data_IF_759786116684
#
_entry.id   IF_759786116684
#
_cell.length_a   1.000
_cell.length_b   1.000
_cell.length_c   1.000
_cell.angle_alpha   90.00
_cell.angle_beta   90.00
_cell.angle_gamma   90.00
#
_symmetry.space_group_name_H-M   'P 1'
#
loop_
_entity.id
_entity.type
_entity.pdbx_description
1 polymer ?
#
# COMPACT_ATOMS: atom_id res chain seq x y z
N UNK A 1 4.88 -13.89 7.92
CA UNK A 1 6.37 -13.33 7.59
C UNK A 1 6.55 -12.20 8.64
N UNK A 2 7.46 -11.66 9.31
CA UNK A 2 7.35 -11.17 10.17
C UNK A 2 7.10 -9.42 9.46
N UNK A 3 6.21 -8.40 9.61
CA UNK A 3 6.36 -7.18 8.86
C UNK A 3 7.03 -6.51 10.20
N UNK A 4 8.29 -5.90 9.22
CA UNK A 4 9.29 -4.71 9.68
C UNK A 4 8.80 -3.46 9.89
N UNK A 5 8.26 -2.64 11.26
CA UNK A 5 7.69 -1.47 10.93
C UNK A 5 8.76 -0.15 10.32
N UNK A 6 7.91 0.59 9.47
CA UNK A 6 8.39 1.89 9.04
C UNK A 6 9.00 2.49 9.46
N UNK A 7 10.38 3.33 9.91
CA UNK A 7 11.13 3.93 10.61
C UNK A 7 10.75 5.16 10.80
N UNK A 8 10.59 5.42 12.29
CA UNK A 8 9.63 7.02 12.64
C UNK A 8 10.29 8.10 11.62
N UNK A 9 11.64 7.96 11.20
CA UNK A 9 12.02 9.19 10.48
C UNK A 9 11.33 8.91 9.32
N UNK A 10 11.10 8.36 8.88
CA UNK A 10 9.92 8.63 7.31
C UNK A 10 8.71 8.67 7.59
N UNK A 11 7.80 8.41 8.83
CA UNK A 11 6.57 8.76 8.72
C UNK A 11 6.42 10.03 9.32
N UNK A 12 7.35 10.48 10.26
CA UNK A 12 7.19 11.68 10.44
C UNK A 12 7.05 13.03 10.30
N UNK A 13 7.81 13.14 8.91
CA UNK A 13 7.59 14.47 7.90
C UNK A 13 6.18 14.34 7.08
N UNK A 14 5.47 13.40 7.20
CA UNK A 14 4.56 12.82 6.37
C UNK A 14 3.20 13.63 7.45
N UNK A 15 3.42 13.02 8.71
CA UNK A 15 2.33 13.10 10.26
C UNK A 15 2.35 15.02 10.22
N UNK A 16 3.32 15.17 10.69
CA UNK A 16 3.82 16.81 10.47
C UNK A 16 3.36 18.10 9.36
N UNK A 17 3.32 17.59 8.38
CA UNK A 17 3.10 18.37 7.29
C UNK A 17 1.53 18.09 7.34
N UNK A 18 0.72 16.67 7.38
CA UNK A 18 -1.10 17.07 7.97
C UNK A 18 -0.79 17.43 8.69
N UNK A 19 -0.34 17.55 10.10
CA UNK A 19 -1.14 18.53 11.44
C UNK A 19 -0.45 20.12 10.87
N UNK A 20 0.36 20.37 10.26
CA UNK A 20 0.32 21.83 9.97
C UNK A 20 -0.89 22.19 8.69
N UNK A 21 -0.91 20.96 7.91
CA UNK A 21 -2.00 21.78 7.33
C UNK A 21 -3.34 21.87 7.83
N UNK A 22 -3.70 21.40 9.02
CA UNK A 22 -5.01 20.49 9.44
C UNK A 22 -5.21 22.23 10.85
N UNK A 23 -4.22 22.74 11.39
CA UNK A 23 -4.15 23.91 12.37
C UNK A 23 -4.27 24.68 11.40
N UNK A 24 -3.38 24.74 10.20
CA UNK A 24 -3.70 26.16 9.41
C UNK A 24 -2.62 27.02 10.03
N UNK A 25 -3.24 28.23 10.44
CA UNK A 25 -2.30 29.64 10.72
C UNK A 25 -2.93 30.16 12.46
N UNK A 26 -4.35 29.36 12.66
CA UNK A 26 -4.97 29.75 13.72
C UNK A 26 -5.48 28.94 14.87
N UNK A 27 -4.77 27.30 14.97
CA UNK A 27 -4.96 26.79 15.66
C UNK A 27 -6.46 25.78 15.49
N UNK A 28 -6.55 25.27 16.58
CA UNK A 28 -7.60 24.67 16.97
C UNK A 28 -8.78 25.32 17.26
N UNK A 29 -9.49 26.22 16.74
CA UNK A 29 -10.23 27.22 16.94
C UNK A 29 -11.56 26.49 18.38
N UNK A 30 -12.09 25.55 17.56
CA UNK A 30 -13.14 24.77 18.42
C UNK A 30 -13.14 24.58 19.80
N UNK A 31 -11.47 23.54 19.73
CA UNK A 31 -11.13 23.17 20.85
C UNK A 31 -10.95 24.38 22.17
N UNK A 32 -10.16 24.94 21.85
CA UNK A 32 -10.24 25.97 22.55
C UNK A 32 -10.90 27.08 22.95
N UNK A 33 -12.24 27.26 21.94
CA UNK A 33 -13.23 28.11 22.80
C UNK A 33 -14.54 27.44 23.79
N UNK A 34 -14.31 26.05 23.71
CA UNK A 34 -15.52 25.04 24.14
C UNK A 34 -14.50 23.78 24.98
N UNK A 35 -13.60 23.77 25.03
CA UNK A 35 -12.91 22.73 26.22
C UNK A 35 -12.18 23.89 27.49
N UNK A 36 -12.36 23.33 28.51
CA UNK A 36 -11.55 23.90 29.30
C UNK A 36 -9.78 23.49 29.37
N UNK A 37 -8.57 24.56 29.47
CA UNK A 37 -7.40 24.13 29.32
C UNK A 37 -7.46 23.04 29.93
N UNK A 38 -7.60 23.16 31.40
CA UNK A 38 -6.93 21.82 31.81
C UNK A 38 -7.99 20.49 32.09
N UNK A 39 -8.64 21.00 31.41
CA UNK A 39 -9.45 19.33 31.04
C UNK A 39 -8.60 18.37 30.21
N UNK A 40 -8.86 17.22 31.03
CA UNK A 40 -8.24 16.32 30.57
C UNK A 40 -9.44 14.93 30.41
N UNK A 41 -8.68 14.07 29.52
CA UNK A 41 -9.67 13.18 29.25
C UNK A 41 -8.97 11.46 28.38
N UNK A 42 -10.08 10.88 28.40
CA UNK A 42 -9.58 9.24 27.99
C UNK A 42 -10.21 9.14 26.52
N UNK A 43 -10.03 9.03 25.39
CA UNK A 43 -10.34 8.54 24.58
C UNK A 43 -10.09 7.39 23.88
N UNK A 44 -10.34 6.51 22.72
CA UNK A 44 -10.47 5.44 22.49
C UNK A 44 -9.91 4.95 20.46
N UNK A 45 -9.39 5.52 19.97
CA UNK A 45 -9.41 4.15 18.29
C UNK A 45 -10.14 3.39 18.38
N UNK A 46 -11.26 3.08 17.67
CA UNK A 46 -11.87 2.09 17.03
C UNK A 46 -12.43 1.87 15.92
N UNK A 47 -12.54 0.31 15.38
CA UNK A 47 -12.92 0.42 13.67
C UNK A 47 -14.12 0.22 14.10
N UNK A 48 -14.56 0.98 12.85
CA UNK A 48 -16.19 0.47 12.34
C UNK A 48 -17.02 -0.26 11.56
N UNK A 49 -16.08 -1.07 10.86
CA UNK A 49 -15.85 -2.29 9.94
C UNK A 49 -15.17 -3.39 10.41
N UNK A 50 -14.93 -4.84 9.89
CA UNK A 50 -14.02 -5.45 10.06
C UNK A 50 -13.22 -5.10 8.36
N UNK A 51 -11.72 -5.55 8.85
CA UNK A 51 -10.95 -5.35 8.48
C UNK A 51 -9.49 -5.81 8.94
N UNK A 52 -8.26 -4.76 8.16
CA UNK A 52 -6.76 -4.86 8.47
C UNK A 52 -6.29 -3.46 8.71
N UNK A 53 -5.62 -3.38 9.74
CA UNK A 53 -4.97 -2.30 10.11
C UNK A 53 -4.02 -2.22 9.49
N UNK A 54 -3.58 -1.13 9.21
CA UNK A 54 -2.20 -0.52 8.59
C UNK A 54 -2.36 1.36 9.20
N UNK A 55 -0.93 1.37 9.66
CA UNK A 55 -0.53 2.80 9.30
C UNK A 55 -1.13 3.12 10.77
N UNK A 56 -1.10 2.49 12.08
CA UNK A 56 -1.59 2.78 13.23
C UNK A 56 -0.22 3.65 13.78
N UNK A 57 0.83 3.02 13.60
CA UNK A 57 2.04 3.65 14.35
C UNK A 57 1.68 5.18 13.65
N UNK A 58 1.89 5.57 12.19
CA UNK A 58 1.42 6.91 11.82
C UNK A 58 0.03 7.79 12.88
N UNK A 59 -0.49 7.12 12.53
CA UNK A 59 -2.16 7.78 13.53
C UNK A 59 -1.52 8.17 15.17
N UNK A 60 -0.99 7.10 15.51
CA UNK A 60 -0.45 7.60 17.13
C UNK A 60 0.20 8.65 17.05
N UNK A 61 1.85 9.09 16.28
CA UNK A 61 2.43 9.45 16.09
C UNK A 61 2.02 10.51 15.69
N UNK A 62 0.85 11.37 15.29
CA UNK A 62 -0.03 12.31 14.94
C UNK A 62 -0.51 12.83 16.36
N UNK A 63 -0.60 12.16 17.74
CA UNK A 63 -1.04 12.41 18.81
C UNK A 63 0.53 12.90 19.85
N UNK A 64 1.36 11.94 19.28
CA UNK A 64 2.93 12.45 19.80
C UNK A 64 3.90 13.65 19.78
N UNK A 65 3.29 13.98 18.81
CA UNK A 65 4.31 15.12 17.62
C UNK A 65 3.17 16.23 18.00
N UNK A 66 1.94 16.25 18.31
CA UNK A 66 1.07 17.10 18.77
C UNK A 66 1.14 17.87 19.94
N UNK A 67 1.69 16.87 21.04
CA UNK A 67 1.60 16.61 22.62
C UNK A 67 2.16 15.66 23.10
N UNK A 68 3.56 15.53 23.32
CA UNK A 68 4.49 14.77 23.76
C UNK A 68 4.24 14.15 25.50
N UNK A 69 2.79 14.79 26.10
CA UNK A 69 2.58 15.03 27.38
C UNK A 69 0.87 13.66 27.35
N UNK A 70 0.95 13.52 26.10
CA UNK A 70 -0.23 12.59 25.62
C UNK A 70 0.46 10.94 26.04
N UNK A 71 -0.64 10.58 26.97
CA UNK A 71 -0.11 8.93 27.01
C UNK A 71 -1.00 8.19 26.21
N UNK A 72 -0.15 7.76 25.08
CA UNK A 72 -0.40 6.60 24.07
C UNK A 72 -0.59 4.97 24.28
N UNK A 73 -1.61 4.00 24.27
CA UNK A 73 -1.20 2.56 24.42
C UNK A 73 -2.10 1.88 23.21
N UNK A 74 -1.07 1.67 22.57
CA UNK A 74 -1.55 0.77 21.36
C UNK A 74 -1.95 -0.92 21.61
N UNK A 75 -3.03 -1.21 21.16
CA UNK A 75 -3.74 -2.69 21.60
C UNK A 75 -3.68 -3.42 20.04
N UNK A 76 -3.11 -2.85 19.21
CA UNK A 76 -3.16 -3.86 18.03
C UNK A 76 -2.07 -3.77 17.44
N UNK A 77 -2.22 -4.68 16.32
CA UNK A 77 -0.48 -4.49 15.39
C UNK A 77 -0.63 -4.11 14.44
N UNK A 78 -0.18 -3.35 13.45
CA UNK A 78 -0.03 -3.41 11.86
C UNK A 78 -0.17 -4.43 11.44
N UNK A 79 -0.99 -4.73 10.28
CA UNK A 79 -1.20 -6.24 9.50
C UNK A 79 -2.31 -7.48 10.53
N UNK A 80 -2.66 -7.05 11.52
CA UNK A 80 -3.85 -7.72 12.38
C UNK A 80 -5.27 -6.82 12.00
N UNK A 81 -5.68 -8.19 11.76
CA UNK A 81 -7.21 -8.35 11.38
C UNK A 81 -8.21 -7.90 12.21
N UNK A 82 -9.14 -7.36 12.52
CA UNK A 82 -10.00 -6.45 13.77
C UNK A 82 -11.45 -6.40 13.08
N UNK A 83 -12.09 -6.79 13.71
CA UNK A 83 -13.65 -6.68 13.94
C UNK A 83 -14.03 -5.58 14.14
N UNK A 84 -15.42 -5.47 13.52
CA UNK A 84 -15.84 -4.12 14.12
C UNK A 84 -16.41 -3.64 15.78
N UNK A 85 -15.85 -2.73 16.08
CA UNK A 85 -16.07 -2.37 17.73
C UNK A 85 -15.19 -2.44 18.42
N UNK A 86 -13.88 -2.92 17.98
CA UNK A 86 -12.79 -3.50 18.58
C UNK A 86 -11.79 -2.13 18.42
N UNK A 87 -11.36 -2.05 19.72
CA UNK A 87 -10.72 -1.25 20.36
C UNK A 87 -8.98 -0.94 19.84
N UNK A 88 -8.53 -0.60 18.90
CA UNK A 88 -6.83 -0.11 18.28
C UNK A 88 -6.10 0.48 19.37
N UNK A 89 -6.56 1.57 19.58
CA UNK A 89 -5.31 2.15 20.92
C UNK A 89 -6.30 3.20 21.74
N UNK A 90 -5.56 3.25 22.65
CA UNK A 90 -6.30 4.12 23.96
C UNK A 90 -5.57 5.12 23.88
N UNK A 91 -6.11 6.86 24.09
CA UNK A 91 -4.90 7.65 24.17
C UNK A 91 -5.49 8.79 25.47
N UNK A 92 -4.39 9.03 26.34
CA UNK A 92 -4.88 10.08 27.42
C UNK A 92 -4.26 11.08 27.48
N UNK A 93 -4.65 12.45 28.00
CA UNK A 93 -4.54 13.22 28.58
C UNK A 93 -5.20 14.66 28.08
N UNK A 94 -4.53 15.86 28.03
CA UNK A 94 -5.11 16.75 27.78
C UNK A 94 -6.52 16.79 26.73
N UNK A 95 -7.30 17.28 27.10
CA UNK A 95 -8.65 16.94 25.84
C UNK A 95 -8.66 17.75 24.39
N UNK A 96 -7.83 19.22 24.60
CA UNK A 96 -7.81 19.81 23.21
C UNK A 96 -6.69 19.09 22.73
N UNK A 97 -5.51 18.54 23.06
CA UNK A 97 -4.61 17.99 22.36
C UNK A 97 -4.81 17.21 21.63
N UNK A 98 -6.15 15.79 22.85
CA UNK A 98 -6.59 14.71 21.90
C UNK A 98 -7.64 15.39 20.64
N UNK A 99 -8.13 16.57 20.42
CA UNK A 99 -8.75 16.71 19.80
C UNK A 99 -8.51 17.01 18.39
N UNK A 100 -7.46 18.08 18.35
CA UNK A 100 -6.85 18.57 17.39
C UNK A 100 -6.03 17.82 16.68
N UNK A 101 -5.43 16.15 17.39
CA UNK A 101 -4.95 15.58 16.71
C UNK A 101 -5.65 14.23 15.58
N UNK A 102 -6.65 14.28 16.15
CA UNK A 102 -7.66 13.33 15.73
C UNK A 102 -7.98 13.03 14.54
N UNK A 103 -8.50 14.40 13.42
CA UNK A 103 -8.69 14.31 12.42
C UNK A 103 -7.19 14.19 11.65
N UNK A 104 -6.25 14.16 11.27
CA UNK A 104 -5.02 13.27 10.97
C UNK A 104 -4.75 12.19 11.23
N UNK A 105 -4.61 11.89 12.70
CA UNK A 105 -4.76 10.48 13.07
C UNK A 105 -5.76 9.13 12.50
N UNK A 106 -7.04 9.65 12.09
CA UNK A 106 -8.25 8.99 11.73
C UNK A 106 -8.03 8.76 9.85
N UNK A 107 -7.62 9.91 9.89
CA UNK A 107 -6.96 9.88 7.60
C UNK A 107 -6.51 8.82 7.48
N UNK A 108 -5.09 9.46 8.13
CA UNK A 108 -3.92 8.13 8.05
C UNK A 108 -4.08 6.77 8.69
N UNK A 109 -4.83 6.37 9.23
CA UNK A 109 -5.16 5.39 9.83
C UNK A 109 -6.38 4.54 9.07
N UNK A 110 -7.20 5.12 9.14
CA UNK A 110 -8.45 5.05 8.29
C UNK A 110 -7.96 5.02 6.82
N UNK A 111 -7.07 5.47 6.12
CA UNK A 111 -7.01 5.11 4.59
C UNK A 111 -5.77 4.38 4.20
N UNK A 112 -4.87 4.12 5.13
CA UNK A 112 -3.84 3.36 5.04
C UNK A 112 -4.31 1.75 5.36
N UNK A 113 -5.27 1.56 6.46
CA UNK A 113 -6.06 0.16 6.44
C UNK A 113 -6.62 -0.29 5.47
N UNK A 114 -7.44 0.93 4.91
CA UNK A 114 -8.25 0.38 3.66
C UNK A 114 -7.72 -0.17 2.37
N UNK A 115 -6.25 0.53 2.28
CA UNK A 115 -5.24 -0.26 1.33
C UNK A 115 -5.24 -1.69 1.72
N UNK A 116 -4.97 -2.20 3.11
CA UNK A 116 -4.38 -3.03 3.77
C UNK A 116 -5.71 -4.39 3.86
N UNK A 117 -6.59 -3.45 3.94
CA UNK A 117 -8.46 -4.94 3.78
C UNK A 117 -8.21 -4.53 2.85
N UNK A 118 -8.40 -3.95 1.77
CA UNK A 118 -8.27 -4.18 -0.22
C UNK A 118 -7.64 -5.01 -0.48
N UNK A 119 -6.58 -4.93 -0.24
CA UNK A 119 -4.96 -6.29 -0.55
C UNK A 119 -5.70 -7.16 -0.04
N UNK A 120 -5.97 -7.40 1.32
CA UNK A 120 -5.83 -8.57 1.78
C UNK A 120 -7.12 -9.61 1.13
N UNK A 121 -8.32 -8.80 0.93
CA UNK A 121 -9.52 -8.92 -0.01
C UNK A 121 -8.41 -10.26 -1.52
N UNK A 122 -7.82 -9.29 -2.12
CA UNK A 122 -7.21 -9.63 -3.13
C UNK A 122 -6.26 -11.02 -2.69
N UNK A 123 -5.64 -10.95 -1.74
CA UNK A 123 -4.84 -12.32 -0.99
C UNK A 123 -5.65 -13.26 -0.82
N UNK A 124 -6.74 -13.05 -0.41
CA UNK A 124 -7.94 -13.87 -0.09
C UNK A 124 -8.49 -14.86 -0.75
N UNK A 125 -8.86 -14.21 -2.24
CA UNK A 125 -8.85 -14.34 -3.28
C UNK A 125 -8.17 -15.52 -4.49
N UNK A 126 -6.70 -15.18 -4.01
CA UNK A 126 -5.93 -15.82 -5.31
C UNK A 126 -5.42 -17.62 -4.14
N UNK A 127 -5.99 -17.14 -2.53
CA UNK A 127 -5.15 -18.47 -1.73
C UNK A 127 -5.50 -19.82 -2.44
N UNK A 128 -4.46 -20.93 -2.12
CA UNK A 128 -4.38 -21.88 -2.68
C UNK A 128 -3.72 -21.93 -4.26
N UNK A 129 -3.28 -20.77 -4.59
CA UNK A 129 -2.20 -20.60 -6.29
C UNK A 129 -1.13 -20.48 -5.83
N UNK A 130 -0.22 -20.30 -6.74
CA UNK A 130 1.34 -20.06 -6.74
C UNK A 130 1.25 -17.89 -6.73
N UNK A 131 0.67 -17.07 -7.09
CA UNK A 131 0.25 -16.13 -7.45
C UNK A 131 0.21 -15.49 -6.28
N UNK A 132 1.34 -14.35 -6.66
CA UNK A 132 0.83 -13.06 -5.36
C UNK A 132 0.48 -11.78 -5.47
N UNK A 133 -0.20 -11.12 -4.69
CA UNK A 133 -0.70 -9.92 -5.22
C UNK A 133 0.23 -8.75 -4.89
N UNK A 134 0.19 -8.13 -5.71
CA UNK A 134 1.76 -6.97 -5.75
C UNK A 134 0.78 -5.44 -6.33
N UNK A 135 1.29 -4.37 -5.50
CA UNK A 135 1.15 -3.49 -5.90
C UNK A 135 1.80 -2.65 -6.74
N UNK A 136 1.60 -1.26 -7.72
CA UNK A 136 2.52 -0.55 -8.09
C UNK A 136 2.86 0.93 -7.73
N UNK A 137 2.73 1.67 -8.73
CA UNK A 137 3.19 3.09 -8.58
C UNK A 137 2.05 4.16 -8.19
N UNK A 138 1.13 3.57 -8.78
CA UNK A 138 -0.09 4.28 -8.89
C UNK A 138 -0.75 4.03 -7.29
N UNK A 139 -0.03 5.09 -6.88
CA UNK A 139 0.12 5.66 -5.35
C UNK A 139 -0.13 7.15 -5.29
N UNK A 140 -0.90 7.70 -3.98
CA UNK A 140 -1.01 8.90 -4.03
C UNK A 140 0.62 9.49 -3.43
N UNK A 141 0.30 10.72 -4.21
CA UNK A 141 1.45 11.58 -3.85
C UNK A 141 2.28 11.64 -2.41
N UNK A 142 3.01 11.73 -2.33
CA UNK A 142 3.57 12.08 -0.61
C UNK A 142 3.55 10.70 0.38
N UNK A 143 2.36 9.38 -0.47
CA UNK A 143 1.92 8.88 0.56
C UNK A 143 2.29 7.18 0.04
N UNK A 144 3.46 6.97 -0.79
CA UNK A 144 3.64 6.08 -1.71
C UNK A 144 4.67 5.00 -0.53
N UNK A 145 5.67 5.54 0.55
CA UNK A 145 6.20 4.36 1.40
C UNK A 145 5.02 3.94 2.34
N UNK A 146 4.22 4.88 2.88
CA UNK A 146 3.05 3.86 3.67
C UNK A 146 1.98 3.28 3.17
N UNK A 147 1.40 3.49 1.92
CA UNK A 147 0.56 2.82 1.03
C UNK A 147 0.87 1.37 0.74
N UNK A 148 2.32 1.35 0.31
CA UNK A 148 3.44 0.27 0.35
C UNK A 148 3.31 -0.57 1.32
N UNK A 149 3.99 -0.06 2.69
CA UNK A 149 3.39 -0.74 4.25
C UNK A 149 2.09 -1.63 3.60
N UNK A 150 0.82 -0.51 4.02
CA UNK A 150 -0.01 -0.85 4.06
C UNK A 150 -0.25 -2.25 3.33
N UNK A 151 -0.12 -2.28 2.12
CA UNK A 151 -0.03 -3.81 1.10
C UNK A 151 0.74 -4.59 1.83
N UNK A 152 1.70 -4.66 2.20
CA UNK A 152 2.25 -5.65 2.88
C UNK A 152 1.62 -6.02 4.36
N UNK A 153 0.63 -4.99 4.84
CA UNK A 153 -0.21 -5.41 6.18
C UNK A 153 -1.25 -6.27 5.53
N UNK A 154 -1.81 -5.54 4.02
CA UNK A 154 -3.02 -6.91 4.07
C UNK A 154 -2.08 -8.05 3.52
N UNK A 155 -1.44 -8.54 3.45
CA UNK A 155 -0.43 -9.57 2.73
C UNK A 155 -0.25 -9.77 1.61
N UNK A 156 -0.05 -8.52 0.78
CA UNK A 156 0.47 -8.46 -0.41
C UNK A 156 2.34 -8.16 -0.58
N UNK A 157 2.67 -8.08 -1.99
CA UNK A 157 3.79 -7.96 -2.08
C UNK A 157 4.70 -6.42 -2.40
N UNK A 158 5.00 -5.75 -2.45
CA UNK A 158 5.66 -4.97 -3.03
C UNK A 158 6.75 -4.83 -4.47
N UNK A 159 6.09 -4.28 -5.40
CA UNK A 159 7.09 -3.84 -6.64
C UNK A 159 7.65 -2.90 -6.24
N UNK A 160 8.39 -2.52 -7.59
CA UNK A 160 9.22 -1.71 -7.45
C UNK A 160 8.69 0.17 -6.81
N UNK A 161 9.23 0.25 -6.26
CA UNK A 161 8.90 2.02 -5.25
C UNK A 161 9.00 2.85 -5.92
N UNK A 162 9.99 2.66 -7.26
CA UNK A 162 10.56 4.29 -7.84
C UNK A 162 11.22 3.83 -9.29
N UNK A 163 11.55 4.52 -9.60
CA UNK A 163 12.37 4.51 -11.24
C UNK A 163 13.40 3.94 -10.88
N UNK A 164 14.30 4.09 -9.69
CA UNK A 164 15.94 4.21 -9.39
C UNK A 164 15.76 2.94 -9.00
N UNK A 165 14.76 1.82 -8.56
CA UNK A 165 14.94 0.42 -7.90
C UNK A 165 14.65 -0.78 -8.88
N UNK A 166 14.21 -0.77 -10.11
CA UNK A 166 13.96 -1.91 -11.28
C UNK A 166 13.41 -1.34 -12.35
N UNK A 167 14.10 -1.64 -13.43
CA UNK A 167 13.84 -1.17 -14.88
C UNK A 167 12.53 -2.11 -15.12
N UNK A 168 11.79 -0.98 -15.54
CA UNK A 168 10.09 -1.39 -16.28
C UNK A 168 10.77 -1.29 -17.51
N UNK A 169 10.57 -1.55 -18.87
CA UNK A 169 10.49 -1.22 -20.07
C UNK A 169 9.33 -1.62 -20.80
N UNK A 170 8.29 0.16 -20.69
CA UNK A 170 7.06 0.13 -21.23
C UNK A 170 6.76 -0.14 -22.82
N UNK A 171 5.72 -0.38 -23.02
CA UNK A 171 5.19 -0.10 -24.52
C UNK A 171 5.83 1.09 -25.26
N UNK A 172 6.13 3.00 -24.54
CA UNK A 172 7.01 3.42 -25.14
C UNK A 172 7.70 3.48 -25.20
N UNK A 173 9.07 2.90 -24.37
CA UNK A 173 10.25 2.77 -24.40
C UNK A 173 10.20 1.38 -25.66
N UNK A 174 9.82 0.63 -25.91
CA UNK A 174 10.00 -0.32 -26.87
C UNK A 174 9.63 0.35 -28.23
N UNK A 175 8.24 0.96 -28.56
CA UNK A 175 8.22 1.59 -29.45
C UNK A 175 9.54 2.62 -30.05
N UNK A 176 9.65 3.56 -28.79
CA UNK A 176 11.39 4.55 -28.86
C UNK A 176 12.37 3.95 -29.36
N UNK A 177 12.52 2.96 -28.64
CA UNK A 177 13.66 1.89 -29.03
C UNK A 177 14.20 1.29 -30.48
N UNK A 178 13.08 1.22 -30.63
CA UNK A 178 12.95 0.47 -32.29
C UNK A 178 12.63 -1.24 -31.81
N UNK A 179 12.39 -1.95 -30.73
CA UNK A 179 11.94 -3.29 -30.62
C UNK A 179 12.41 -3.80 -29.16
N UNK A 180 11.59 -4.69 -28.86
CA UNK A 180 11.80 -5.15 -27.43
C UNK A 180 13.15 -6.02 -27.21
N UNK A 181 13.80 -6.70 -28.25
CA UNK A 181 14.80 -6.93 -28.13
C UNK A 181 15.97 -6.08 -27.90
N UNK A 182 16.04 -4.78 -28.80
CA UNK A 182 16.83 -3.99 -28.43
C UNK A 182 16.67 -3.19 -27.27
N UNK A 183 15.67 -3.02 -26.78
CA UNK A 183 15.37 -2.28 -25.35
C UNK A 183 15.58 -3.09 -24.52
N UNK A 184 15.80 -4.02 -23.89
CA UNK A 184 15.92 -5.18 -23.00
C UNK A 184 17.54 -5.47 -23.19
N UNK A 185 18.40 -5.29 -24.15
CA UNK A 185 19.69 -5.47 -24.62
C UNK A 185 20.77 -3.54 -23.88
N UNK A 186 19.85 -2.60 -24.02
CA UNK A 186 20.32 -1.05 -24.02
C UNK A 186 19.93 -1.23 -22.35
N UNK A 187 19.03 -1.82 -21.56
CA UNK A 187 18.74 -1.82 -20.16
C UNK A 187 19.77 -3.46 -19.64
N UNK A 188 20.07 -4.01 -20.54
CA UNK A 188 21.14 -4.74 -19.87
C UNK A 188 22.42 -3.86 -19.54
N UNK A 189 22.77 -3.05 -20.44
CA UNK A 189 24.50 -2.29 -21.01
C UNK A 189 24.21 -1.54 -19.91
N UNK A 190 23.09 -0.87 -19.34
CA UNK A 190 22.94 0.07 -18.21
C UNK A 190 22.57 -0.27 -16.52
N UNK A 191 22.47 -1.52 -16.80
CA UNK A 191 21.87 -2.15 -15.23
C UNK A 191 22.97 -2.21 -14.52
N UNK A 192 23.19 -1.83 -13.13
CA UNK A 192 23.87 -2.22 -12.40
C UNK A 192 23.19 -3.85 -11.86
N UNK A 193 24.35 -4.44 -11.18
CA UNK A 193 24.55 -6.41 -11.18
C UNK A 193 23.26 -6.38 -9.98
N UNK A 194 22.59 -5.35 -9.57
CA UNK A 194 21.58 -5.61 -8.29
C UNK A 194 20.19 -5.25 -9.06
N UNK A 195 19.80 -4.82 -10.39
CA UNK A 195 18.99 -3.96 -11.10
C UNK A 195 18.47 -4.94 -11.88
N UNK A 196 17.31 -5.50 -11.49
CA UNK A 196 16.21 -6.38 -12.02
C UNK A 196 15.59 -5.59 -13.71
N UNK A 197 15.63 -6.35 -14.96
CA UNK A 197 15.07 -5.86 -16.41
C UNK A 197 13.69 -6.61 -16.12
N UNK A 198 12.72 -5.70 -15.60
CA UNK A 198 11.45 -6.09 -16.81
C UNK A 198 10.61 -5.49 -18.09
N UNK A 199 10.18 -6.43 -18.45
CA UNK A 199 9.26 -5.69 -19.77
C UNK A 199 8.10 -6.10 -19.66
N UNK A 200 7.26 -4.92 -20.13
CA UNK A 200 5.68 -4.98 -20.79
C UNK A 200 5.84 -5.36 -21.93
N UNK A 201 4.92 -6.37 -22.05
CA UNK A 201 4.39 -7.18 -23.69
C UNK A 201 2.75 -7.49 -23.27
N UNK A 202 2.25 -7.39 -24.74
CA UNK A 202 1.03 -7.60 -24.70
C UNK A 202 0.51 -8.34 -26.11
N UNK A 203 1.44 -9.65 -26.35
CA UNK A 203 1.77 -10.29 -27.47
C UNK A 203 2.60 -11.37 -26.71
N UNK A 204 1.88 -12.86 -27.41
CA UNK A 204 2.94 -13.91 -27.41
C UNK A 204 4.18 -13.86 -28.60
N UNK A 205 3.84 -13.35 -29.31
CA UNK A 205 5.05 -12.72 -30.43
C UNK A 205 6.55 -12.01 -29.66
N UNK A 206 6.13 -10.89 -28.77
CA UNK A 206 7.11 -10.18 -27.96
C UNK A 206 7.44 -11.07 -26.28
N UNK A 207 6.53 -11.63 -26.05
CA UNK A 207 6.78 -12.52 -24.70
C UNK A 207 8.40 -13.18 -25.58
N UNK A 208 8.08 -14.04 -26.52
CA UNK A 208 9.61 -15.02 -27.07
C UNK A 208 9.99 -13.87 -27.41
N UNK A 209 9.94 -12.78 -27.85
CA UNK A 209 11.43 -11.59 -28.22
C UNK A 209 12.03 -11.44 -26.39
N UNK A 210 11.16 -11.19 -25.84
CA UNK A 210 11.45 -11.05 -24.28
C UNK A 210 12.80 -11.53 -23.65
N UNK A 211 11.59 -13.12 -23.49
CA UNK A 211 12.46 -14.91 -22.84
C UNK A 211 14.10 -14.84 -23.91
N UNK A 212 13.88 -14.54 -25.14
CA UNK A 212 15.28 -15.15 -26.18
C UNK A 212 15.87 -13.78 -26.05
N UNK A 213 15.64 -12.57 -25.28
CA UNK A 213 16.48 -11.16 -24.75
C UNK A 213 17.06 -11.41 -23.14
N UNK A 214 16.45 -12.38 -22.74
CA UNK A 214 16.92 -12.44 -21.06
C UNK A 214 16.58 -11.48 -20.38
N UNK A 215 15.21 -11.28 -20.39
CA UNK A 215 14.24 -10.63 -19.39
C UNK A 215 14.07 -11.31 -18.03
N UNK A 216 14.59 -10.41 -17.52
CA UNK A 216 14.07 -11.27 -15.68
C UNK A 216 12.85 -11.69 -15.36
N UNK A 217 11.70 -10.77 -15.85
CA UNK A 217 10.48 -10.87 -15.21
C UNK A 217 9.64 -10.45 -16.40
N UNK A 218 8.42 -10.54 -16.94
CA UNK A 218 7.86 -10.19 -18.19
C UNK A 218 6.18 -10.00 -17.67
N UNK A 219 5.85 -8.65 -18.02
CA UNK A 219 4.64 -8.35 -17.09
C UNK A 219 3.63 -8.41 -18.46
N UNK A 220 2.93 -9.52 -18.53
CA UNK A 220 1.44 -9.64 -19.45
C UNK A 220 0.37 -8.74 -19.77
N UNK A 221 0.15 -7.54 -20.01
CA UNK A 221 -0.37 -6.94 -20.45
C UNK A 221 -2.13 -6.87 -20.92
N UNK A 222 -2.93 -6.82 -20.17
CA UNK A 222 -3.99 -7.28 -20.88
C UNK A 222 -4.95 -8.59 -21.48
N UNK A 223 -3.58 -9.76 -21.01
CA UNK A 223 -4.23 -10.98 -21.22
C UNK A 223 -5.18 -11.28 -20.81
N UNK A 224 -6.47 -12.28 -21.57
CA UNK A 224 -6.73 -12.87 -21.22
C UNK A 224 -6.40 -14.04 -20.76
N UNK A 225 -7.49 -15.20 -19.43
CA UNK A 225 -6.90 -16.45 -18.89
C UNK A 225 -6.17 -17.39 -19.81
N UNK A 226 -6.75 -17.66 -20.88
CA UNK A 226 -6.26 -18.81 -21.97
C UNK A 226 -5.32 -18.25 -22.48
N UNK A 227 -4.68 -16.64 -22.74
CA UNK A 227 -3.54 -16.88 -23.51
C UNK A 227 -2.59 -16.47 -22.11
N UNK A 228 -2.87 -16.32 -21.07
CA UNK A 228 -2.04 -16.11 -19.87
C UNK A 228 -1.30 -17.66 -19.43
N UNK A 229 -1.93 -18.47 -19.99
CA UNK A 229 -1.83 -19.87 -19.26
C UNK A 229 -0.93 -20.58 -20.97
N UNK A 230 -0.91 -20.13 -21.89
CA UNK A 230 0.13 -20.24 -23.25
C UNK A 230 1.12 -19.38 -22.90
N UNK A 231 0.94 -18.10 -22.30
CA UNK A 231 2.29 -17.47 -21.95
C UNK A 231 3.29 -18.26 -20.80
N UNK A 232 2.41 -18.83 -19.77
CA UNK A 232 3.37 -19.44 -18.58
C UNK A 232 3.74 -21.01 -19.28
N UNK A 233 2.92 -21.29 -20.04
CA UNK A 233 3.94 -22.93 -20.99
C UNK A 233 5.12 -22.13 -22.19
N UNK A 234 5.13 -21.14 -22.77
CA UNK A 234 5.96 -20.75 -23.32
C UNK A 234 6.78 -20.44 -22.38
N UNK A 235 7.05 -19.72 -21.25
CA UNK A 235 7.94 -19.43 -20.48
C UNK A 235 8.39 -20.50 -19.83
N UNK A 236 7.98 -21.56 -19.15
CA UNK A 236 8.25 -22.30 -18.97
C UNK A 236 9.54 -22.44 -17.12
N UNK A 237 9.05 -21.54 -17.24
CA UNK A 237 10.24 -20.89 -15.84
C UNK A 237 11.64 -19.63 -16.07
N UNK A 238 11.37 -19.18 -17.29
CA UNK A 238 12.75 -18.87 -17.39
C UNK A 238 12.85 -17.28 -17.20
N UNK A 239 11.24 -16.64 -16.95
CA UNK A 239 11.44 -15.07 -16.15
C UNK A 239 10.51 -15.69 -14.83
N UNK A 240 10.72 -14.18 -14.21
CA UNK A 240 9.27 -14.14 -13.23
C UNK A 240 7.71 -13.63 -14.07
N UNK A 241 6.26 -14.35 -13.95
CA UNK A 241 5.85 -13.66 -15.32
C UNK A 241 4.19 -12.74 -14.21
N UNK A 242 4.47 -11.54 -14.22
CA UNK A 242 3.40 -10.95 -13.57
C UNK A 242 2.11 -10.41 -15.00
N UNK A 243 1.09 -10.81 -14.30
CA UNK A 243 -0.47 -10.72 -15.36
C UNK A 243 -0.60 -9.25 -14.72
N UNK A 244 -1.44 -8.31 -15.62
CA UNK A 244 -1.65 -6.94 -14.87
C UNK A 244 -2.58 -6.45 -16.08
N UNK A 245 -3.33 -5.24 -15.63
CA UNK A 245 -4.79 -4.89 -16.56
C UNK A 245 -6.08 -5.32 -16.07
N UNK A 246 -6.99 -4.31 -15.76
CA UNK A 246 -7.78 -4.96 -15.65
C UNK A 246 -8.50 -5.81 -14.85
N UNK A 247 -7.33 -5.98 -13.71
CA UNK A 247 -7.61 -6.99 -11.94
C UNK A 247 -8.98 -6.56 -11.51
N UNK A 248 -9.98 -7.28 -10.91
CA UNK A 248 -10.65 -7.35 -10.23
C UNK A 248 -11.00 -8.47 -9.26
N UNK A 249 -11.83 -8.32 -8.14
CA UNK A 249 -11.66 -9.22 -7.45
C UNK A 249 -12.81 -10.48 -8.00
N UNK A 250 -13.62 -10.29 -9.21
CA UNK A 250 -14.22 -11.15 -9.70
C UNK A 250 -13.40 -11.84 -10.71
N UNK A 251 -12.31 -11.23 -11.06
CA UNK A 251 -11.24 -12.22 -12.32
C UNK A 251 -9.97 -12.26 -11.29
N UNK A 252 -9.61 -11.80 -10.70
CA UNK A 252 -8.09 -12.31 -9.83
C UNK A 252 -7.92 -13.93 -9.32
N UNK A 253 -9.08 -14.44 -9.32
CA UNK A 253 -8.87 -15.85 -9.01
C UNK A 253 -8.84 -16.78 -10.24
N UNK A 254 -9.22 -16.24 -11.45
CA UNK A 254 -9.03 -16.97 -12.89
C UNK A 254 -7.76 -16.73 -13.28
N UNK A 255 -6.96 -15.37 -13.51
CA UNK A 255 -5.73 -15.29 -13.30
C UNK A 255 -4.82 -16.16 -12.56
N UNK A 256 -4.68 -16.59 -11.26
CA UNK A 256 -4.05 -17.19 -10.35
C UNK A 256 -4.01 -18.03 -10.46
N UNK A 257 -4.96 -18.98 -11.30
CA UNK A 257 -5.52 -20.49 -11.78
C UNK A 257 -4.80 -20.72 -13.19
N UNK A 258 -3.77 -19.68 -13.79
CA UNK A 258 -3.40 -19.57 -15.22
C UNK A 258 -1.76 -20.17 -14.61
N UNK A 259 -0.94 -19.80 -13.36
CA UNK A 259 -0.22 -20.44 -13.14
C UNK A 259 1.45 -19.30 -12.87
N UNK A 260 0.70 -17.74 -13.48
CA UNK A 260 1.73 -16.55 -13.12
C UNK A 260 1.91 -16.47 -11.83
N UNK A 261 3.16 -15.97 -11.95
CA UNK A 261 3.83 -15.62 -10.43
C UNK A 261 3.24 -14.62 -9.51
N UNK A 262 2.87 -13.47 -9.95
CA UNK A 262 2.44 -12.27 -9.76
C UNK A 262 1.08 -11.74 -10.13
N UNK A 263 0.04 -11.02 -9.64
CA UNK A 263 -0.77 -9.92 -10.13
C UNK A 263 -0.83 -8.66 -9.78
N UNK A 264 -0.32 -8.18 -10.42
CA UNK A 264 -0.34 -6.81 -10.41
C UNK A 264 -1.77 -5.73 -10.39
N UNK A 265 -2.35 -5.16 -9.46
CA UNK A 265 -2.95 -4.22 -9.26
C UNK A 265 -2.93 -2.71 -8.82
N UNK A 266 -2.99 -1.91 -9.51
CA UNK A 266 -3.37 -0.60 -9.01
C UNK A 266 -4.36 0.06 -8.13
N UNK A 267 -5.27 -0.96 -8.56
CA UNK A 267 -6.83 -0.55 -7.52
C UNK A 267 -6.67 -0.68 -5.92
N UNK A 268 -5.88 -1.29 -5.45
CA UNK A 268 -4.90 -1.48 -4.31
C UNK A 268 -4.92 -0.74 -3.38
N UNK A 269 -4.42 0.53 -4.49
CA UNK A 269 -3.73 1.87 -3.40
C UNK A 269 -4.05 3.19 -4.02
N UNK A 270 -4.94 3.34 -5.13
CA UNK A 270 -5.40 4.71 -5.91
C UNK A 270 -6.62 4.56 -5.53
N UNK A 271 -7.39 3.73 -5.26
CA UNK A 271 -8.95 3.37 -5.40
C UNK A 271 -9.33 2.81 -4.16
N UNK A 272 -8.78 2.05 -3.23
CA UNK A 272 -9.16 1.71 -2.07
C UNK A 272 -10.06 1.87 -0.99
N UNK A 273 -11.52 2.07 -0.82
CA UNK A 273 -12.05 1.97 0.26
C UNK A 273 -11.41 2.45 1.46
N UNK A 274 -11.55 3.88 1.83
CA UNK A 274 -11.13 4.30 3.62
C UNK A 274 -11.59 3.17 4.48
N UNK A 275 -10.88 2.25 4.96
CA UNK A 275 -11.39 1.71 6.43
C UNK A 275 -12.43 2.48 7.76
N UNK A 276 -13.43 2.72 7.68
CA UNK A 276 -14.07 3.57 8.76
C UNK A 276 -13.48 3.19 10.08
N UNK A 277 -12.95 4.08 10.84
CA UNK A 277 -12.31 4.31 12.27
C UNK A 277 -12.80 5.82 12.59
N UNK A 278 -12.76 5.39 13.96
CA UNK A 278 -13.37 6.37 14.93
C UNK A 278 -12.64 6.80 16.04
N UNK A 279 -12.68 7.56 16.59
CA UNK A 279 -11.99 8.34 17.77
C UNK A 279 -13.02 8.70 18.52
N UNK A 280 -13.43 7.76 20.13
CA UNK A 280 -14.59 7.70 21.16
C UNK A 280 -14.06 8.00 22.04
N UNK A 281 -14.97 8.97 22.97
CA UNK A 281 -15.05 9.64 23.97
C UNK A 281 -15.29 8.65 25.36
N UNK A 282 -14.33 8.62 26.14
CA UNK A 282 -14.39 7.61 27.51
C UNK A 282 -15.04 7.93 28.56
N UNK A 283 -14.14 8.74 29.04
CA UNK A 283 -14.48 9.85 30.36
C UNK A 283 -13.43 10.88 30.73
N UNK A 284 -13.52 12.02 30.83
CA UNK A 284 -13.29 13.15 31.80
C UNK A 284 -12.35 11.99 32.96
N UNK A 285 -10.74 12.38 33.35
CA UNK A 285 -9.78 12.29 33.87
C UNK A 285 -9.44 13.41 35.00
#
# INVERSE_FOLDING_TARGET
MSLAPLPAIMIEPIVRAALLEDLGRAGDLTSEATIPADRQARVVLTTRQDGSIAGLDAGLMAFTLFDPRLAVRKQVEDGQRVTRGQTLATIEGAARSLLSAERVALNLTGQLSGVATATRRFVDAVEGTRARIVCTRKTTPGLRALEKFAVRCGGGVNHRFGLDDGILIKDNHIAIAGGVTIAIQSARAHAGHMVRIEVEVDTLGQLHEALAAGADAVLLDNMKPAQLREAVAINAGRAVLEASGGVTLDNVRAIAETGVDLISTGWITHSAPVLDIGLDFVATL
#
